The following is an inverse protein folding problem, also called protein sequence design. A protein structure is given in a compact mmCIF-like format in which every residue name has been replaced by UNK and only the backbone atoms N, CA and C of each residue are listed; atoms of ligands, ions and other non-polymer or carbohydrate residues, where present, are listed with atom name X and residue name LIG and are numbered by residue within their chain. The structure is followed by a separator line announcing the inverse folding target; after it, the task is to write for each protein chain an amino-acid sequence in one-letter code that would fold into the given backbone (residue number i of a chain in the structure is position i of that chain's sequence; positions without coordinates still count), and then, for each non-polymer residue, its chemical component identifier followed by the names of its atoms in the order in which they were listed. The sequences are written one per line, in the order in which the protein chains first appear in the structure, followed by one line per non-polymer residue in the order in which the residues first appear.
data_IF_724195291336
#
_entry.id   IF_724195291336
#
_cell.length_a   1.000
_cell.length_b   1.000
_cell.length_c   1.000
_cell.angle_alpha   90.00
_cell.angle_beta   90.00
_cell.angle_gamma   90.00
#
_symmetry.space_group_name_H-M   'P 1'
#
loop_
_entity.id
_entity.type
_entity.pdbx_description
1 polymer ?
#
# COMPACT_ATOMS: atom_id res chain seq x y z
N UNK A 1 2.57 22.32 -26.88
CA UNK A 1 2.90 21.09 -26.12
C UNK A 1 1.66 21.86 -25.21
N UNK A 2 0.70 21.36 -24.93
CA UNK A 2 -0.21 22.06 -23.64
C UNK A 2 -0.09 21.42 -22.88
N UNK A 3 0.37 21.31 -21.34
CA UNK A 3 0.40 20.88 -20.53
C UNK A 3 -1.06 19.99 -20.22
N UNK A 4 -1.22 18.94 -20.27
CA UNK A 4 -2.49 18.04 -19.99
C UNK A 4 -1.92 17.22 -18.45
N UNK A 5 -2.64 17.57 -18.03
CA UNK A 5 -3.26 17.30 -15.89
C UNK A 5 -4.01 16.24 -16.24
N UNK A 6 -4.31 14.66 -16.38
CA UNK A 6 -5.18 13.62 -16.06
C UNK A 6 -5.28 13.41 -14.52
N UNK A 7 -6.47 13.36 -14.24
CA UNK A 7 -6.89 13.32 -13.01
C UNK A 7 -7.67 11.60 -12.71
N UNK A 8 -7.51 10.64 -12.20
CA UNK A 8 -7.74 9.54 -11.90
C UNK A 8 -8.28 9.44 -10.78
N UNK A 9 -9.34 8.96 -10.29
CA UNK A 9 -9.58 7.96 -8.78
C UNK A 9 -8.91 6.52 -8.69
N UNK A 10 -8.40 6.31 -8.18
CA UNK A 10 -8.44 5.11 -7.54
C UNK A 10 -8.61 4.69 -6.04
N UNK A 11 -9.96 4.01 -6.02
CA UNK A 11 -10.55 3.36 -4.87
C UNK A 11 -10.58 2.17 -4.03
N UNK A 12 -10.70 2.06 -2.89
CA UNK A 12 -11.11 0.74 -2.32
C UNK A 12 -12.03 -0.22 -2.99
N UNK A 13 -12.20 -1.29 -3.59
CA UNK A 13 -12.81 -1.96 -4.45
C UNK A 13 -14.48 -2.00 -3.71
N UNK A 14 -15.83 -2.48 -3.92
CA UNK A 14 -17.16 -2.26 -2.92
C UNK A 14 -16.95 -4.33 -2.51
N UNK A 15 -16.13 -4.92 -2.92
CA UNK A 15 -16.47 -5.89 -2.26
C UNK A 15 -15.73 -6.35 -0.98
N UNK A 16 -15.53 -5.38 -0.02
CA UNK A 16 -15.00 -4.86 0.92
C UNK A 16 -13.42 -5.11 1.35
N UNK A 17 -12.86 -5.55 0.60
CA UNK A 17 -11.21 -5.43 0.57
C UNK A 17 -10.96 -4.47 0.62
N UNK A 18 -9.77 -3.63 1.53
CA UNK A 18 -9.36 -2.34 1.53
C UNK A 18 -7.74 -2.15 1.56
N UNK A 19 -7.60 -1.54 0.14
CA UNK A 19 -6.41 -1.09 -0.21
C UNK A 19 -5.96 0.18 0.12
N UNK A 20 -6.57 0.81 0.79
CA UNK A 20 -6.31 2.29 0.88
C UNK A 20 -6.70 2.48 2.21
N UNK A 21 -5.86 2.46 3.47
CA UNK A 21 -6.26 2.77 4.64
C UNK A 21 -4.89 3.57 5.69
N UNK A 22 -5.25 5.10 6.00
CA UNK A 22 -4.35 5.38 6.31
C UNK A 22 -3.29 5.40 5.47
N UNK A 23 -3.72 5.96 4.44
CA UNK A 23 -2.27 6.55 3.30
C UNK A 23 -1.52 7.78 3.60
N UNK A 24 -0.25 7.47 3.89
CA UNK A 24 1.04 7.77 4.39
C UNK A 24 2.06 8.80 3.24
N UNK A 25 2.48 7.53 2.26
CA UNK A 25 3.42 7.95 1.08
C UNK A 25 3.37 7.26 -0.27
N UNK A 26 3.66 7.93 -1.36
CA UNK A 26 4.06 7.04 -2.37
C UNK A 26 4.82 7.68 -3.14
N UNK A 27 5.19 6.78 -3.80
CA UNK A 27 6.36 6.53 -5.40
C UNK A 27 6.08 6.44 -6.19
N UNK A 28 6.40 6.75 -7.67
CA UNK A 28 6.12 5.74 -8.66
C UNK A 28 7.28 5.54 -9.51
N UNK A 29 7.78 4.21 -10.35
CA UNK A 29 8.52 4.08 -11.47
C UNK A 29 8.80 5.43 -12.33
N UNK A 30 10.37 5.13 -12.90
CA UNK A 30 10.60 6.22 -13.54
C UNK A 30 9.91 5.87 -15.14
N UNK A 31 9.53 4.68 -15.81
CA UNK A 31 8.59 4.67 -16.37
C UNK A 31 7.05 5.24 -16.54
N UNK A 32 6.59 5.14 -15.31
CA UNK A 32 5.37 5.54 -14.97
C UNK A 32 4.69 4.40 -14.80
N UNK A 33 5.02 3.30 -14.57
CA UNK A 33 4.15 2.72 -14.94
C UNK A 33 3.29 2.08 -13.43
N UNK A 34 4.10 2.03 -12.59
CA UNK A 34 3.72 1.37 -10.98
C UNK A 34 3.61 2.66 -10.06
N UNK A 35 2.55 3.18 -9.83
CA UNK A 35 2.34 3.96 -8.48
C UNK A 35 2.52 3.39 -7.08
N UNK A 36 3.25 2.40 -6.32
CA UNK A 36 2.90 2.47 -4.63
C UNK A 36 2.92 3.70 -3.77
N UNK A 37 1.96 2.75 -2.85
CA UNK A 37 1.44 4.04 -1.70
C UNK A 37 1.12 3.04 -0.33
N UNK A 38 2.32 3.66 0.69
CA UNK A 38 2.34 2.98 1.43
C UNK A 38 0.69 3.37 2.68
N UNK A 39 0.62 2.28 3.47
CA UNK A 39 -0.49 2.47 4.66
C UNK A 39 -0.22 1.61 5.34
N UNK A 40 -0.83 2.42 7.27
CA UNK A 40 -1.05 1.46 7.99
C UNK A 40 -1.68 0.67 8.62
N UNK A 41 -2.44 0.43 7.49
CA UNK A 41 -3.23 -1.06 7.90
C UNK A 41 -4.43 -0.69 8.77
N UNK A 42 -4.40 0.37 9.43
CA UNK A 42 -5.54 1.40 10.58
C UNK A 42 -6.74 1.93 10.15
N UNK A 43 -8.21 1.66 10.24
CA UNK A 43 -9.36 2.15 10.71
C UNK A 43 -9.20 3.26 11.59
N UNK A 44 -10.39 3.99 11.30
CA UNK A 44 -10.41 5.22 12.28
C UNK A 44 -10.63 4.54 14.01
N UNK A 45 -10.82 3.39 14.16
CA UNK A 45 -10.40 3.27 15.44
C UNK A 45 -9.04 1.88 15.99
N UNK A 46 -7.82 2.54 15.49
CA UNK A 46 -7.25 1.68 15.34
C UNK A 46 -7.43 0.41 15.10
N UNK A 47 -7.99 0.21 14.57
CA UNK A 47 -8.83 -1.74 14.16
C UNK A 47 -8.10 -1.84 12.66
N UNK A 48 -7.44 -3.47 12.60
CA UNK A 48 -6.56 -3.30 11.37
C UNK A 48 -7.60 -3.54 10.35
N UNK A 49 -7.53 -3.42 9.12
CA UNK A 49 -8.41 -3.53 8.21
C UNK A 49 -7.98 -5.00 7.02
N UNK A 50 -6.62 -5.58 7.53
CA UNK A 50 -6.42 -6.26 6.83
C UNK A 50 -5.08 -7.54 7.67
N UNK A 51 -5.72 -8.51 8.23
CA UNK A 51 -5.01 -9.52 8.80
C UNK A 51 -3.71 -9.41 8.24
N UNK A 52 -2.30 -9.35 9.39
CA UNK A 52 -1.18 -9.69 9.17
C UNK A 52 -0.71 -11.20 8.39
N UNK A 53 -0.01 -11.38 7.58
CA UNK A 53 0.86 -12.76 7.12
C UNK A 53 1.18 -13.56 8.04
N UNK A 54 0.89 -14.83 7.77
CA UNK A 54 1.69 -15.76 8.69
C UNK A 54 3.05 -15.61 8.97
N UNK A 55 3.65 -14.91 8.03
CA UNK A 55 4.82 -14.76 7.57
C UNK A 55 5.44 -13.40 8.90
N UNK A 56 4.64 -13.13 9.18
CA UNK A 56 4.91 -11.81 10.20
C UNK A 56 5.03 -12.49 11.97
N UNK A 57 5.65 -13.01 12.58
CA UNK A 57 6.10 -14.13 13.53
C UNK A 57 7.58 -12.83 14.52
N UNK A 58 6.78 -13.43 15.53
CA UNK A 58 8.04 -13.11 16.87
C UNK A 58 9.30 -14.01 16.58
N UNK A 59 10.05 -13.58 17.41
CA UNK A 59 11.64 -15.01 17.45
C UNK A 59 11.00 -15.67 18.13
N UNK A 60 9.82 -15.81 18.86
CA UNK A 60 9.58 -17.24 19.29
C UNK A 60 8.27 -17.83 18.25
N UNK A 61 8.35 -17.56 16.61
CA UNK A 61 7.29 -17.84 15.89
C UNK A 61 5.97 -17.59 16.25
N UNK A 62 5.31 -17.34 17.04
CA UNK A 62 4.21 -16.44 17.36
C UNK A 62 3.55 -15.62 16.64
N UNK A 63 2.38 -15.66 15.98
CA UNK A 63 2.09 -14.48 15.01
C UNK A 63 1.70 -13.12 16.12
N UNK A 64 2.58 -12.31 15.42
CA UNK A 64 2.67 -10.65 15.49
C UNK A 64 1.07 -10.28 15.61
N UNK A 65 0.73 -9.22 16.71
CA UNK A 65 -0.56 -8.89 16.33
C UNK A 65 -0.98 -8.15 15.05
N UNK A 66 -1.86 -8.07 14.26
CA UNK A 66 -2.68 -7.33 12.83
C UNK A 66 -2.54 -5.53 13.11
N UNK A 67 -2.09 -4.91 14.48
CA UNK A 67 -2.10 -3.73 14.63
C UNK A 67 -0.51 -3.22 14.40
N UNK A 68 0.81 -4.20 14.54
CA UNK A 68 2.31 -4.29 13.89
C UNK A 68 2.15 -4.52 12.47
N UNK A 69 1.31 -4.48 11.71
CA UNK A 69 1.01 -4.62 10.75
C UNK A 69 0.90 -3.63 9.65
N UNK A 70 1.43 -2.93 8.26
CA UNK A 70 1.05 -2.46 7.24
C UNK A 70 1.24 -2.54 5.85
N UNK A 71 0.79 -2.45 4.98
CA UNK A 71 0.98 -2.33 3.81
C UNK A 71 1.49 -1.62 2.83
N UNK A 72 1.64 -1.72 1.28
CA UNK A 72 2.03 -1.38 -0.11
C UNK A 72 1.28 -1.57 -0.68
N UNK A 73 0.39 -0.37 -1.47
CA UNK A 73 -0.57 -0.76 -2.51
C UNK A 73 0.04 -0.45 -3.80
N UNK A 74 0.27 -1.51 -4.91
CA UNK A 74 0.69 -1.66 -6.21
C UNK A 74 -0.33 -0.96 -6.98
N UNK A 75 -0.90 -0.31 -7.97
CA UNK A 75 -1.19 0.11 -9.07
C UNK A 75 -0.47 0.29 -10.19
N UNK A 76 -1.01 -0.28 -11.34
CA UNK A 76 -0.63 0.20 -12.62
C UNK A 76 -1.46 1.10 -12.79
N UNK A 77 -0.96 2.16 -13.44
CA UNK A 77 -1.13 3.53 -13.95
C UNK A 77 -2.31 3.04 -15.22
N UNK A 78 -1.59 2.45 -16.11
CA UNK A 78 -1.98 2.47 -17.46
C UNK A 78 -3.39 1.74 -17.59
N UNK A 79 -3.70 0.63 -16.29
CA UNK A 79 -5.07 0.13 -16.73
C UNK A 79 -5.50 0.99 -15.00
N UNK A 80 -5.11 1.73 -14.32
CA UNK A 80 -5.75 2.52 -12.98
C UNK A 80 -5.99 1.09 -11.95
N UNK A 81 -5.63 0.53 -11.83
CA UNK A 81 -5.94 -0.99 -11.22
C UNK A 81 -5.06 -1.04 -10.14
N UNK A 82 -5.76 -1.93 -9.52
CA UNK A 82 -4.61 -2.25 -8.01
C UNK A 82 -4.03 -3.93 -8.36
N UNK A 83 -2.47 -4.21 -8.64
CA UNK A 83 -2.52 -5.38 -8.79
C UNK A 83 -1.36 -6.06 -7.73
N UNK A 84 -1.10 -5.37 -6.67
CA UNK A 84 -0.82 -6.38 -6.15
C UNK A 84 -0.76 -5.52 -4.46
N UNK A 85 -0.49 -6.18 -3.13
CA UNK A 85 -0.66 -5.97 -1.72
C UNK A 85 0.30 -6.16 -1.10
N UNK A 86 1.36 -5.65 -0.71
CA UNK A 86 2.86 -6.09 -0.41
C UNK A 86 2.93 -5.75 1.59
N UNK A 87 2.69 -7.03 1.88
CA UNK A 87 2.98 -7.01 3.58
C UNK A 87 3.89 -6.18 3.94
N UNK A 88 3.65 -5.36 4.80
CA UNK A 88 5.25 -4.88 5.77
C UNK A 88 4.48 -4.68 7.44
N UNK A 89 6.08 -4.61 7.95
CA UNK A 89 5.60 -3.80 9.55
C UNK A 89 4.75 -2.30 9.58
N UNK A 90 5.13 -2.15 10.61
CA UNK A 90 4.11 -1.05 11.32
C UNK A 90 4.85 0.20 10.96
N UNK A 91 4.07 1.37 10.21
CA UNK A 91 4.27 2.46 10.35
C UNK A 91 5.32 2.74 9.09
N UNK A 92 4.75 2.24 7.73
CA UNK A 92 4.83 2.59 6.69
C UNK A 92 4.58 3.62 6.08
N UNK A 93 5.55 4.47 5.95
CA UNK A 93 5.82 6.11 6.02
C UNK A 93 6.36 7.00 4.90
N UNK A 94 7.69 6.18 4.53
CA UNK A 94 8.37 7.21 3.77
C UNK A 94 8.87 6.05 2.75
N UNK A 95 8.44 6.51 1.74
CA UNK A 95 9.02 5.25 0.22
C UNK A 95 9.58 6.35 -0.70
N UNK A 96 10.81 5.57 -0.99
CA UNK A 96 11.64 5.83 -2.42
C UNK A 96 11.79 4.70 -3.34
N UNK A 97 11.50 4.51 -4.36
CA UNK A 97 12.45 3.65 -5.43
C UNK A 97 13.45 3.90 -6.02
N UNK A 98 14.25 2.82 -5.50
CA UNK A 98 15.79 2.88 -5.77
C UNK A 98 15.82 2.51 -7.52
N UNK A 99 16.02 3.15 -8.38
CA UNK A 99 16.30 2.69 -9.77
C UNK A 99 18.03 3.07 -9.99
N UNK A 100 18.48 1.95 -10.71
CA UNK A 100 19.71 1.63 -10.48
C UNK A 100 20.33 2.18 -12.10
N UNK A 101 19.30 2.97 -12.97
CA UNK A 101 20.20 3.24 -14.48
C UNK A 101 20.49 4.68 -14.17
#
# INVERSE_FOLDING_TARGET
MADRTVTVTVGNPEDGEIYFSEPHGSTITADGRYLFVSNRNLGNNDTPVRPAPHAFQNDEGEPRPDTDFGFVTVIDTETNEVIEVIPMGKWASGMAIYDPR
#
